data_IF_768303485239
#
_entry.id   IF_768303485239
#
_cell.length_a   1.000
_cell.length_b   1.000
_cell.length_c   1.000
_cell.angle_alpha   90.00
_cell.angle_beta   90.00
_cell.angle_gamma   90.00
#
_symmetry.space_group_name_H-M   'P 1'
#
loop_
_entity.id
_entity.type
_entity.pdbx_description
1 polymer ?
#
# COMPACT_ATOMS: atom_id res chain seq x y z
N UNK A 1 2.35 -9.80 -4.65
CA UNK A 1 2.89 -10.29 -5.62
C UNK A 1 3.61 -11.42 -5.34
N UNK A 2 3.67 -12.36 -6.17
CA UNK A 2 4.53 -13.40 -6.25
C UNK A 2 5.54 -13.65 -5.08
N UNK A 3 5.72 -14.52 -4.71
CA UNK A 3 6.61 -14.61 -2.65
C UNK A 3 6.34 -13.47 -1.78
N UNK A 4 4.90 -13.28 -1.97
CA UNK A 4 4.93 -12.26 -1.11
C UNK A 4 4.63 -12.91 0.58
N UNK A 5 4.36 -14.06 0.74
CA UNK A 5 4.26 -14.11 2.04
C UNK A 5 5.90 -14.90 2.54
N UNK A 6 6.16 -15.30 1.85
CA UNK A 6 7.73 -15.49 1.64
C UNK A 6 8.78 -14.18 2.11
N UNK A 7 8.31 -13.31 2.49
CA UNK A 7 9.21 -12.13 2.53
C UNK A 7 9.46 -11.06 1.06
N UNK A 8 8.35 -10.52 0.93
CA UNK A 8 7.77 -9.93 -0.15
C UNK A 8 8.80 -9.96 -1.65
N UNK A 9 9.11 -11.12 -1.93
CA UNK A 9 10.09 -11.47 -2.83
C UNK A 9 10.32 -10.71 -4.40
N UNK A 10 9.10 -10.91 -4.87
CA UNK A 10 8.37 -10.26 -6.32
C UNK A 10 8.51 -8.73 -6.25
N UNK A 11 7.71 -8.54 -4.94
CA UNK A 11 7.98 -6.57 -5.32
C UNK A 11 9.01 -5.98 -4.64
N UNK A 12 10.14 -6.55 -4.02
CA UNK A 12 11.14 -6.29 -4.02
C UNK A 12 12.60 -6.67 -5.15
N UNK A 13 12.02 -7.52 -5.81
CA UNK A 13 12.93 -8.00 -6.79
C UNK A 13 12.42 -7.18 -8.06
N UNK A 14 11.10 -6.54 -8.27
CA UNK A 14 10.30 -5.46 -9.21
C UNK A 14 11.17 -4.63 -8.79
N UNK A 15 10.89 -3.77 -7.61
CA UNK A 15 11.25 -2.41 -6.98
C UNK A 15 12.72 -2.21 -7.27
N UNK A 16 13.72 -3.41 -7.12
CA UNK A 16 15.46 -3.39 -6.91
C UNK A 16 16.10 -3.64 -8.53
N UNK A 17 15.10 -3.82 -9.97
CA UNK A 17 15.62 -3.86 -10.76
C UNK A 17 14.73 -2.41 -11.47
N UNK A 18 13.54 -2.02 -11.16
CA UNK A 18 13.11 -1.02 -11.78
C UNK A 18 13.01 0.25 -11.46
N UNK A 19 13.54 0.55 -10.09
CA UNK A 19 13.41 1.66 -9.46
C UNK A 19 14.28 2.31 -8.71
N UNK A 20 15.35 1.42 -7.80
CA UNK A 20 16.42 1.54 -7.38
C UNK A 20 16.40 0.21 -6.46
N UNK A 21 17.93 0.39 -5.49
CA UNK A 21 17.93 -0.79 -4.32
C UNK A 21 18.44 -0.05 -3.28
N UNK A 22 17.68 -0.85 -2.13
CA UNK A 22 17.20 -0.27 -1.14
C UNK A 22 18.51 -0.20 -0.71
N UNK A 23 19.31 -1.74 -0.42
CA UNK A 23 20.35 -1.61 0.29
C UNK A 23 21.67 -0.92 0.26
N UNK A 24 21.91 0.05 -0.62
CA UNK A 24 22.66 1.14 -1.42
C UNK A 24 22.01 2.76 -1.53
N UNK A 25 20.71 2.69 -1.71
CA UNK A 25 19.83 3.41 -2.11
C UNK A 25 20.75 4.05 -3.74
N UNK A 26 20.86 3.35 -4.25
CA UNK A 26 21.21 3.47 -5.78
C UNK A 26 19.92 3.71 -6.89
N UNK A 27 19.13 5.09 -6.52
CA UNK A 27 17.97 5.11 -7.08
C UNK A 27 18.09 4.57 -8.85
N UNK A 28 17.36 4.60 -9.57
CA UNK A 28 16.70 4.42 -11.20
C UNK A 28 16.16 5.68 -11.42
N UNK A 29 16.42 6.18 -12.77
CA UNK A 29 15.09 7.37 -13.38
C UNK A 29 13.94 6.74 -13.40
N UNK A 30 13.41 5.53 -13.27
CA UNK A 30 12.12 5.43 -13.07
C UNK A 30 11.42 5.61 -12.14
N UNK A 31 12.54 5.59 -10.88
CA UNK A 31 11.30 5.67 -9.77
C UNK A 31 10.84 7.36 -9.49
N UNK A 32 11.66 8.44 -9.65
CA UNK A 32 11.28 9.78 -9.91
C UNK A 32 9.29 9.86 -11.42
N UNK A 33 9.15 8.56 -11.70
CA UNK A 33 8.28 8.67 -12.41
C UNK A 33 6.78 8.39 -11.34
N UNK A 34 6.86 7.21 -10.89
CA UNK A 34 5.83 6.91 -10.16
C UNK A 34 5.54 7.88 -9.18
N UNK A 35 3.82 7.95 -8.91
CA UNK A 35 3.36 8.96 -8.17
C UNK A 35 3.24 8.03 -6.54
N UNK A 36 2.88 7.05 -6.37
CA UNK A 36 2.55 6.44 -5.58
C UNK A 36 2.19 5.19 -5.80
N UNK A 37 2.22 3.58 -5.04
CA UNK A 37 1.88 2.73 -5.20
C UNK A 37 0.36 2.17 -3.80
N UNK A 38 -0.25 1.54 -4.29
CA UNK A 38 -1.78 1.44 -3.29
C UNK A 38 -1.49 0.02 -3.20
N UNK A 39 -2.02 -0.49 -2.30
CA UNK A 39 -2.04 -1.95 -1.42
C UNK A 39 -3.06 -2.06 -0.96
N UNK A 40 -4.03 -3.40 -0.92
CA UNK A 40 -4.91 -3.71 -0.58
C UNK A 40 -4.71 -5.44 -0.30
N UNK A 41 -4.64 -5.39 0.99
CA UNK A 41 -3.89 -6.80 1.31
C UNK A 41 -4.62 -7.13 2.58
N UNK A 42 -5.49 -6.62 3.31
CA UNK A 42 -6.25 -7.20 4.66
C UNK A 42 -7.49 -8.13 4.48
N UNK A 43 -7.64 -9.21 3.83
CA UNK A 43 -8.79 -9.53 3.38
C UNK A 43 -9.80 -8.87 2.29
N UNK A 44 -11.30 -9.18 2.67
CA UNK A 44 -12.23 -8.54 1.74
C UNK A 44 -13.03 -7.57 2.41
N UNK A 45 -13.14 -7.01 3.26
CA UNK A 45 -13.42 -6.15 3.95
C UNK A 45 -13.99 -4.97 3.49
N UNK A 46 -14.70 -4.35 3.55
CA UNK A 46 -14.93 -2.44 3.30
C UNK A 46 -13.22 -1.72 3.64
N UNK A 47 -13.08 -1.20 2.39
CA UNK A 47 -12.18 0.05 3.03
C UNK A 47 -12.58 1.27 4.12
N UNK A 48 -12.35 1.47 5.15
CA UNK A 48 -12.38 2.53 6.32
C UNK A 48 -11.15 3.82 6.11
N UNK A 49 -10.50 3.36 4.96
CA UNK A 49 -9.66 4.36 4.88
C UNK A 49 -7.86 4.06 4.51
N UNK A 50 -6.93 4.64 5.10
CA UNK A 50 -5.58 4.68 4.36
C UNK A 50 -4.72 4.89 5.56
N UNK A 51 -3.57 3.94 5.53
CA UNK A 51 -2.23 4.55 6.34
C UNK A 51 -1.64 4.95 5.37
N UNK A 52 -0.76 6.64 5.77
CA UNK A 52 -0.20 6.97 5.27
C UNK A 52 1.75 6.45 5.51
N UNK A 53 1.94 5.71 5.99
CA UNK A 53 3.22 5.52 6.27
C UNK A 53 4.10 6.46 6.62
N UNK A 54 3.80 7.25 7.70
CA UNK A 54 4.25 8.19 8.28
C UNK A 54 4.58 10.23 7.37
N UNK A 55 3.71 9.85 5.96
CA UNK A 55 3.98 10.65 5.09
C UNK A 55 2.89 11.90 5.42
N UNK A 56 3.25 12.80 6.07
CA UNK A 56 2.24 13.53 6.93
C UNK A 56 1.43 14.80 5.39
N UNK A 57 2.89 15.07 4.53
CA UNK A 57 2.58 16.15 3.60
C UNK A 57 0.96 15.30 2.68
N UNK A 58 1.17 14.10 2.45
CA UNK A 58 -0.56 13.50 2.02
C UNK A 58 -1.53 13.62 2.57
N UNK A 59 -2.02 14.26 3.84
CA UNK A 59 -2.86 14.14 4.53
C UNK A 59 -3.94 14.91 4.27
N UNK A 60 -3.66 16.09 3.70
CA UNK A 60 -4.44 17.27 3.43
C UNK A 60 -5.34 16.79 1.50
N UNK A 61 -4.56 16.17 0.81
CA UNK A 61 -4.83 15.46 -0.15
C UNK A 61 -5.61 14.23 0.42
N UNK A 62 -5.38 13.08 0.82
CA UNK A 62 -6.15 11.87 0.83
C UNK A 62 -7.37 12.75 1.58
N UNK A 63 -7.19 13.73 2.66
CA UNK A 63 -8.59 14.15 3.60
C UNK A 63 -9.94 14.53 2.36
N UNK A 64 -9.41 15.56 1.11
CA UNK A 64 -9.88 15.98 -0.01
C UNK A 64 -10.57 14.82 -1.07
N UNK A 65 -9.75 14.04 -1.26
CA UNK A 65 -10.43 12.91 -2.02
C UNK A 65 -10.87 11.62 -1.42
N UNK A 66 -10.87 11.65 -0.16
CA UNK A 66 -11.96 10.66 0.55
C UNK A 66 -13.45 11.49 1.41
N UNK A 67 -13.05 12.83 0.65
CA UNK A 67 -14.41 13.27 1.29
C UNK A 67 -15.49 12.49 0.67
N UNK A 68 -16.05 12.12 -0.44
CA UNK A 68 -16.78 11.98 -0.85
C UNK A 68 -17.57 10.73 -0.84
N UNK A 69 -16.56 9.75 0.05
CA UNK A 69 -17.16 8.31 0.94
C UNK A 69 -17.47 8.74 1.76
N UNK A 70 -17.40 9.39 2.78
CA UNK A 70 -17.93 10.07 4.23
C UNK A 70 -19.51 8.97 4.16
N UNK A 71 -19.88 9.11 3.43
CA UNK A 71 -20.99 7.93 3.94
C UNK A 71 -21.10 6.76 3.58
N UNK A 72 -19.61 5.98 3.13
CA UNK A 72 -19.27 4.90 3.13
C UNK A 72 -18.50 4.57 4.36
N UNK A 73 -18.29 5.67 5.39
CA UNK A 73 -17.18 5.92 6.35
C UNK A 73 -15.79 5.18 5.83
N UNK A 74 -15.10 5.99 4.57
CA UNK A 74 -14.14 5.49 4.26
C UNK A 74 -13.05 7.22 4.49
N UNK A 75 -13.34 7.60 5.21
CA UNK A 75 -12.45 8.85 6.03
C UNK A 75 -11.67 8.54 6.56
N UNK A 76 -11.13 7.65 7.28
CA UNK A 76 -10.28 7.28 8.07
C UNK A 76 -8.62 7.69 7.72
N UNK A 77 -8.33 8.60 8.45
CA UNK A 77 -6.62 8.61 7.98
C UNK A 77 -5.78 8.61 9.12
N UNK A 78 -4.52 8.24 8.64
CA UNK A 78 -3.80 7.74 9.84
C UNK A 78 -2.57 7.65 9.35
N UNK A 79 -1.00 8.36 10.05
CA UNK A 79 0.06 8.54 9.94
C UNK A 79 1.00 7.33 10.82
N UNK A 80 0.32 6.40 10.87
CA UNK A 80 0.87 5.01 11.66
C UNK A 80 1.33 4.59 10.29
N UNK A 81 2.59 3.91 10.40
CA UNK A 81 3.48 2.67 9.58
C UNK A 81 2.22 1.75 9.59
N UNK A 82 1.67 0.69 8.71
CA UNK A 82 1.66 -0.53 8.77
C UNK A 82 2.47 -1.44 8.20
N UNK A 83 2.71 -2.87 8.79
CA UNK A 83 3.93 -3.95 7.70
C UNK A 83 3.25 -4.98 6.94
N UNK A 84 4.47 -5.66 6.61
CA UNK A 84 4.01 -6.98 6.44
C UNK A 84 3.53 -7.21 5.14
N UNK A 85 3.40 -6.25 4.35
CA UNK A 85 3.38 -6.33 2.75
C UNK A 85 4.00 -5.45 1.74
N UNK A 86 3.25 -5.73 0.44
CA UNK A 86 4.25 -5.30 -0.67
C UNK A 86 4.32 -3.69 -0.65
N UNK A 87 3.47 -2.53 -0.35
CA UNK A 87 3.86 -1.37 -0.19
C UNK A 87 5.40 -0.78 0.55
N UNK A 88 5.89 -2.17 1.37
CA UNK A 88 6.57 -1.68 1.83
C UNK A 88 8.14 -1.65 0.88
N UNK A 89 8.09 -2.53 -0.43
CA UNK A 89 9.13 -2.40 -1.22
C UNK A 89 9.27 -1.26 -1.87
N UNK A 90 8.22 -0.20 -2.15
CA UNK A 90 8.24 0.69 -2.94
C UNK A 90 8.15 1.79 -2.17
N UNK A 91 8.23 1.88 -1.04
CA UNK A 91 8.02 2.83 0.54
C UNK A 91 10.07 2.68 0.70
N UNK A 92 10.87 1.54 0.52
CA UNK A 92 12.08 1.68 0.80
C UNK A 92 12.72 2.24 -0.31
N UNK A 93 12.07 2.70 -0.93
CA UNK A 93 13.08 2.97 -2.35
C UNK A 93 12.48 4.75 -2.42
N UNK A 94 12.00 4.84 -1.31
CA UNK A 94 11.10 6.46 -1.34
C UNK A 94 10.20 7.06 -2.28
N UNK A 95 9.39 5.98 -3.28
CA UNK A 95 8.11 5.96 -3.61
C UNK A 95 6.90 6.01 -2.46
N UNK A 96 5.87 6.62 -2.72
CA UNK A 96 5.11 6.50 -1.54
C UNK A 96 4.30 5.39 -1.82
N UNK A 97 4.04 4.55 -0.77
CA UNK A 97 3.67 3.56 -0.70
C UNK A 97 2.32 3.40 0.01
N UNK A 98 1.13 3.42 0.05
CA UNK A 98 -0.10 3.40 1.00
C UNK A 98 -0.80 1.59 0.88
N UNK A 99 -1.22 1.48 2.60
CA UNK A 99 -1.94 0.28 2.62
C UNK A 99 -2.95 0.66 2.82
N UNK A 100 -4.53 0.22 2.27
CA UNK A 100 -5.67 0.74 3.16
C UNK A 100 -6.17 0.03 4.28
N UNK A 101 -6.85 0.53 5.08
CA UNK A 101 -7.57 0.23 6.17
C UNK A 101 -8.75 -0.68 6.03
N UNK A 102 -9.18 -1.88 6.47
CA UNK A 102 -10.21 -2.71 5.70
C UNK A 102 -10.95 -2.93 7.26
N UNK A 103 -12.09 -3.29 6.96
CA UNK A 103 -12.88 -3.93 7.89
C UNK A 103 -11.90 -5.66 8.60
N UNK A 104 -11.83 -5.48 9.56
CA UNK A 104 -11.08 -7.17 9.97
C UNK A 104 -11.56 -8.39 9.37
N UNK A 105 -12.93 -8.36 9.18
CA UNK A 105 -13.96 -9.03 8.92
C UNK A 105 -13.54 -10.63 9.77
N UNK A 106 -13.40 -11.75 9.32
CA UNK A 106 -12.90 -13.06 9.71
C UNK A 106 -10.87 -12.84 9.23
N UNK A 107 -10.72 -11.84 8.93
CA UNK A 107 -9.21 -12.12 8.40
C UNK A 107 -8.05 -12.75 9.38
N UNK A 108 -7.97 -11.69 10.75
CA UNK A 108 -7.32 -12.23 11.57
C UNK A 108 -7.62 -13.62 12.44
N UNK A 109 -8.91 -13.83 12.20
CA UNK A 109 -9.38 -14.79 13.23
C UNK A 109 -9.66 -16.33 12.45
N UNK A 110 -9.41 -16.08 11.38
CA UNK A 110 -9.92 -17.23 10.56
C UNK A 110 -9.09 -17.86 9.14
N UNK A 111 -9.17 -16.32 8.34
CA UNK A 111 -8.67 -16.81 7.01
C UNK A 111 -7.01 -16.13 7.04
N UNK A 112 -6.64 -15.24 7.24
CA UNK A 112 -5.20 -14.97 7.41
C UNK A 112 -4.21 -16.42 6.97
N UNK A 113 -3.69 -16.54 6.39
CA UNK A 113 -2.41 -17.89 6.31
C UNK A 113 -3.05 -19.05 6.65
N UNK A 114 -4.37 -19.63 6.40
CA UNK A 114 -4.94 -20.83 6.61
C UNK A 114 -6.05 -21.41 5.34
N UNK A 115 -6.01 -22.85 5.43
CA UNK A 115 -6.84 -23.56 4.37
C UNK A 115 -8.10 -23.04 4.43
N UNK A 116 -8.53 -22.10 5.22
CA UNK A 116 -9.86 -21.51 5.27
C UNK A 116 -10.32 -20.64 4.62
N UNK A 117 -9.14 -19.94 3.80
CA UNK A 117 -9.23 -18.85 3.13
C UNK A 117 -9.60 -19.13 1.33
N UNK A 118 -10.65 -19.06 1.98
CA UNK A 118 -11.91 -19.66 0.60
C UNK A 118 -12.65 -18.90 -0.18
N UNK A 119 -12.81 -18.75 -1.43
CA UNK A 119 -13.88 -17.69 -1.93
C UNK A 119 -15.36 -17.30 -1.32
N UNK A 120 -15.85 -18.41 -0.41
CA UNK A 120 -17.09 -18.33 0.27
C UNK A 120 -16.58 -16.97 1.64
N UNK A 121 -15.50 -16.71 1.79
CA UNK A 121 -15.28 -15.55 3.08
C UNK A 121 -14.84 -14.28 2.16
N UNK A 122 -15.36 -14.52 0.77
CA UNK A 122 -15.45 -13.28 -0.16
C UNK A 122 -16.95 -12.58 -0.07
N UNK A 123 -17.51 -11.23 0.39
CA UNK A 123 -18.47 -10.27 0.76
C UNK A 123 -18.60 -9.30 -0.88
N UNK A 124 -19.30 -9.92 -1.98
CA UNK A 124 -18.92 -8.56 -3.11
C UNK A 124 -19.39 -7.41 -2.73
N UNK A 125 -20.20 -6.80 -1.45
CA UNK A 125 -20.81 -5.73 -1.78
C UNK A 125 -19.53 -5.07 -0.75
N UNK A 126 -18.84 -5.37 -0.47
CA UNK A 126 -17.48 -5.16 0.56
C UNK A 126 -16.28 -4.70 -0.57
N UNK A 127 -16.11 -5.98 -1.48
CA UNK A 127 -15.72 -5.53 -3.35
C UNK A 127 -15.80 -4.93 -3.79
N UNK A 128 -17.03 -4.04 -4.10
CA UNK A 128 -17.52 -3.34 -5.05
C UNK A 128 -17.24 -1.84 -4.56
N UNK A 129 -17.30 -1.79 -3.01
CA UNK A 129 -17.22 -0.78 -2.12
C UNK A 129 -15.82 -0.21 -2.72
N UNK A 130 -14.86 -1.49 -2.31
CA UNK A 130 -13.33 -1.30 -2.24
C UNK A 130 -12.70 -0.95 -3.65
N UNK A 131 -13.27 -1.84 -4.49
CA UNK A 131 -12.91 -1.28 -6.08
C UNK A 131 -13.73 0.08 -6.14
N UNK A 132 -14.44 0.80 -6.01
CA UNK A 132 -14.89 2.34 -6.18
C UNK A 132 -13.70 3.22 -5.65
N UNK A 133 -13.40 2.60 -4.48
CA UNK A 133 -12.65 3.65 -3.74
C UNK A 133 -11.12 3.99 -4.01
N UNK A 134 -10.80 2.41 -4.24
CA UNK A 134 -9.18 2.31 -5.43
C UNK A 134 -9.35 3.07 -6.80
N UNK A 135 -10.25 3.10 -7.32
CA UNK A 135 -10.52 3.36 -9.07
C UNK A 135 -10.30 4.67 -8.77
N UNK A 136 -11.21 5.24 -7.29
CA UNK A 136 -11.46 6.81 -7.37
C UNK A 136 -9.40 7.43 -6.84
N UNK A 137 -9.23 7.03 -6.22
CA UNK A 137 -8.10 7.44 -5.78
C UNK A 137 -6.90 6.96 -6.55
N UNK A 138 -6.69 5.91 -7.81
CA UNK A 138 -5.59 5.58 -8.46
C UNK A 138 -6.09 7.02 -9.76
N UNK A 139 -7.23 7.49 -9.93
CA UNK A 139 -8.07 7.93 -10.89
C UNK A 139 -7.46 9.84 -10.49
N UNK A 140 -7.17 9.89 -9.36
CA UNK A 140 -7.16 11.53 -8.85
C UNK A 140 -5.58 11.62 -8.78
N UNK A 141 -4.67 10.44 -8.53
CA UNK A 141 -3.22 10.70 -8.09
C UNK A 141 -3.17 10.38 -9.86
N UNK A 142 -3.49 9.95 -10.54
CA UNK A 142 -3.25 10.01 -12.34
C UNK A 142 -3.50 11.49 -13.01
N UNK A 143 -4.59 11.91 -12.37
CA UNK A 143 -5.15 13.15 -13.41
C UNK A 143 -4.56 14.72 -12.15
N UNK A 144 -3.50 14.61 -11.16
CA UNK A 144 -3.08 15.34 -10.77
C UNK A 144 -1.77 15.86 -11.26
N UNK A 145 -1.88 17.28 -11.31
CA UNK A 145 -0.71 17.68 -12.30
C UNK A 145 0.66 17.27 -11.77
N UNK A 146 0.70 17.61 -10.17
CA UNK A 146 1.64 17.53 -9.57
C UNK A 146 2.09 15.54 -8.74
N UNK A 147 3.22 15.25 -8.94
CA UNK A 147 2.83 13.53 -7.92
C UNK A 147 2.57 14.08 -6.62
N UNK A 148 2.26 12.76 -5.79
CA UNK A 148 2.28 12.85 -4.47
C UNK A 148 3.04 13.28 -3.93
N UNK A 149 3.29 14.12 -2.65
CA UNK A 149 4.41 14.21 -1.68
C UNK A 149 5.22 13.27 -1.54
N UNK A 150 6.36 13.13 -1.10
CA UNK A 150 7.10 12.14 -1.02
C UNK A 150 7.75 12.38 0.34
N UNK A 151 7.84 11.65 0.88
CA UNK A 151 9.00 11.57 2.71
C UNK A 151 10.65 12.08 1.99
N UNK A 152 11.15 12.28 3.12
CA UNK A 152 12.61 12.54 3.08
C UNK A 152 12.60 10.81 2.34
N UNK A 153 13.96 10.90 1.77
CA UNK A 153 14.39 9.25 1.27
C UNK A 153 14.91 8.84 2.49
N UNK A 154 14.67 7.00 2.94
CA UNK A 154 14.95 6.76 4.16
C UNK A 154 16.61 6.15 3.72
N UNK A 155 16.89 6.43 5.22
CA UNK A 155 18.98 5.80 5.12
C UNK A 155 18.71 4.24 4.16
N UNK A 156 19.61 3.94 3.88
CA UNK A 156 19.93 2.42 3.22
C UNK A 156 19.96 1.78 4.37
N UNK A 157 19.18 0.47 3.77
CA UNK A 157 19.16 -0.84 4.70
C UNK A 157 19.24 -1.86 4.11
N UNK A 158 20.25 -3.06 5.03
CA UNK A 158 20.16 -4.23 4.18
C UNK A 158 18.24 -4.83 4.15
N UNK A 159 17.87 -5.21 3.42
CA UNK A 159 16.77 -6.40 3.20
C UNK A 159 16.83 -7.63 4.29
N UNK A 160 15.90 -7.22 5.07
CA UNK A 160 15.49 -8.14 6.02
C UNK A 160 16.18 -9.91 5.94
N UNK A 161 15.42 -10.14 4.46
CA UNK A 161 16.05 -11.42 4.14
C UNK A 161 17.94 -11.54 3.44
N UNK A 162 18.54 -10.79 3.13
CA UNK A 162 19.62 -10.06 3.10
C UNK A 162 20.65 -10.69 4.06
N UNK A 163 19.77 -10.46 5.84
CA UNK A 163 20.24 -10.90 6.92
C UNK A 163 20.77 -12.64 7.61
N UNK A 164 20.15 -13.42 6.25
CA UNK A 164 19.76 -14.35 6.30
C UNK A 164 20.97 -15.48 5.44
N UNK A 165 21.53 -14.64 5.07
CA UNK A 165 22.61 -15.06 3.75
C UNK A 165 23.97 -15.46 4.34
#
# INVERSE_FOLDING_TARGET
>A
WSGEDQGLLGSHAYVKKHFGDPTNMKLLPEQSKISAYYNLDNGSGRIRGIYLQGNKEVLPVFKEWLQPFSDLDATTLTLCNTGSTDHLSFDAVGIPGFQFIQDPMEYETRTHHTNMDSYDHLFPEDLKQAATIVAALVYETAMRQEKLPRKPLPAAQPWIFDLFK
#
